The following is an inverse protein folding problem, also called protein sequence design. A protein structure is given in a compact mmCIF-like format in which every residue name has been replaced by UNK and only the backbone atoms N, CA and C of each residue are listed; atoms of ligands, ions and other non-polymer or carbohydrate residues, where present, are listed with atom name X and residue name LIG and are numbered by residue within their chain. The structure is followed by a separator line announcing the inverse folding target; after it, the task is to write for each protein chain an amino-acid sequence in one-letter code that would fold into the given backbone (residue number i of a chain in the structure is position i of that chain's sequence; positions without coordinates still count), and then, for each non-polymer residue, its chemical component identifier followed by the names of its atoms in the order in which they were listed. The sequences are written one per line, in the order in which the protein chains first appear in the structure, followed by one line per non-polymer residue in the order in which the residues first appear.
data_IF_604550721555
#
_entry.id   IF_604550721555
#
_cell.length_a   1.000
_cell.length_b   1.000
_cell.length_c   1.000
_cell.angle_alpha   90.00
_cell.angle_beta   90.00
_cell.angle_gamma   90.00
#
_symmetry.space_group_name_H-M   'P 1'
#
loop_
_entity.id
_entity.type
_entity.pdbx_description
1 polymer ?
#
# COMPACT_ATOMS: atom_id res chain seq x y z
N UNK A 1 18.86 -6.71 5.82
CA UNK A 1 18.30 -5.93 4.76
C UNK A 1 18.45 -4.75 5.15
N UNK A 2 18.90 -3.69 4.21
CA UNK A 2 19.06 -2.28 4.14
C UNK A 2 17.67 -1.72 3.58
N UNK A 3 16.89 -1.11 4.74
CA UNK A 3 15.77 -0.16 4.25
C UNK A 3 16.01 0.66 3.21
N UNK A 4 15.44 0.94 2.60
CA UNK A 4 15.61 1.83 1.54
C UNK A 4 14.58 3.06 1.51
N UNK A 5 14.22 3.80 1.82
CA UNK A 5 13.23 4.74 1.77
C UNK A 5 13.78 6.07 0.85
N UNK A 6 12.31 7.11 0.16
CA UNK A 6 12.59 7.81 -0.81
C UNK A 6 12.25 9.16 -0.32
N UNK A 7 11.46 9.14 0.96
CA UNK A 7 11.79 10.32 1.91
C UNK A 7 12.16 10.17 3.54
N UNK A 8 12.46 11.34 3.78
CA UNK A 8 13.01 11.21 5.25
C UNK A 8 11.71 11.25 6.14
N UNK A 9 11.99 11.29 7.59
CA UNK A 9 10.86 11.01 8.40
C UNK A 9 9.86 12.35 8.49
N UNK A 10 10.94 13.45 8.28
CA UNK A 10 10.22 15.12 8.31
C UNK A 10 9.26 15.18 7.60
N UNK A 11 9.64 14.90 6.11
CA UNK A 11 9.54 15.06 4.71
C UNK A 11 8.00 14.38 4.76
N UNK A 12 7.53 13.16 5.67
CA UNK A 12 6.26 12.58 5.78
C UNK A 12 4.97 13.38 7.19
N UNK A 13 5.77 13.74 7.59
CA UNK A 13 4.86 14.14 9.15
C UNK A 13 3.48 14.85 8.86
N UNK A 14 2.98 15.63 7.68
CA UNK A 14 2.36 15.79 7.05
C UNK A 14 1.52 14.93 6.48
N UNK A 15 1.76 13.96 6.41
CA UNK A 15 0.78 12.68 5.75
C UNK A 15 -0.07 12.26 6.73
N UNK A 16 -1.35 12.15 6.78
CA UNK A 16 -2.23 11.78 8.13
C UNK A 16 -2.68 10.61 7.83
N UNK A 17 -2.99 10.16 8.96
CA UNK A 17 -2.74 8.45 9.66
C UNK A 17 -4.06 8.54 10.19
N UNK A 18 -5.50 7.62 9.49
CA UNK A 18 -6.53 8.01 10.07
C UNK A 18 -7.15 6.61 10.47
N UNK A 19 -8.07 6.44 11.43
CA UNK A 19 -8.69 4.90 11.65
C UNK A 19 -8.10 4.03 12.39
N UNK A 20 -8.50 2.71 12.45
CA UNK A 20 -8.25 1.68 13.36
C UNK A 20 -7.71 1.03 12.98
N UNK A 21 -6.23 0.33 13.51
CA UNK A 21 -5.56 -1.13 12.73
C UNK A 21 -5.76 -1.98 13.82
N UNK A 22 -6.37 -3.05 13.07
CA UNK A 22 -6.71 -4.50 14.42
C UNK A 22 -5.53 -5.10 13.89
N UNK A 23 -4.89 -5.39 13.12
CA UNK A 23 -3.85 -6.65 12.75
C UNK A 23 -3.76 -6.76 11.25
N UNK A 24 -3.14 -7.36 10.55
CA UNK A 24 -3.11 -8.40 9.37
C UNK A 24 -3.92 -9.90 9.94
N UNK A 25 -4.57 -10.44 9.49
CA UNK A 25 -5.28 -11.54 10.45
C UNK A 25 -5.33 -12.72 9.35
N UNK A 26 -4.66 -13.25 8.36
CA UNK A 26 -4.38 -14.06 7.23
C UNK A 26 -3.15 -13.39 6.35
N UNK A 27 -2.56 -14.85 6.07
CA UNK A 27 -1.84 -15.00 4.87
C UNK A 27 -2.12 -15.34 3.77
N UNK A 28 -1.68 -15.32 2.51
CA UNK A 28 -0.87 -13.97 2.20
C UNK A 28 -1.44 -12.25 2.43
N UNK A 29 -0.87 -11.80 2.58
CA UNK A 29 -1.20 -9.90 2.75
C UNK A 29 -1.18 -10.12 1.39
N UNK A 30 -2.35 -9.31 0.79
CA UNK A 30 -2.73 -8.82 -0.28
C UNK A 30 -2.23 -7.40 -0.88
N UNK A 31 -1.84 -6.98 -1.62
CA UNK A 31 -1.47 -5.68 -2.24
C UNK A 31 -2.41 -5.54 -3.72
N UNK A 32 -3.19 -4.59 -3.44
CA UNK A 32 -4.19 -4.48 -4.52
C UNK A 32 -4.22 -2.69 -4.91
N UNK A 33 -4.69 -2.53 -5.69
CA UNK A 33 -4.93 -1.61 -7.07
C UNK A 33 -6.40 -1.81 -8.06
N UNK A 34 -6.37 -0.33 -7.97
CA UNK A 34 -7.33 -0.63 -9.37
C UNK A 34 -6.58 -0.82 -10.90
N UNK A 35 -7.04 -1.92 -11.54
CA UNK A 35 -6.37 -1.94 -12.52
C UNK A 35 -6.58 -1.03 -13.77
N UNK A 36 -7.54 -0.28 -14.06
CA UNK A 36 -8.28 0.84 -14.52
C UNK A 36 -7.49 2.02 -14.37
N UNK A 37 -6.63 2.24 -13.70
CA UNK A 37 -5.99 3.16 -13.42
C UNK A 37 -5.37 3.64 -14.45
N UNK A 38 -4.92 5.18 -14.88
CA UNK A 38 -4.73 5.87 -15.84
C UNK A 38 -3.15 5.28 -15.97
N UNK A 39 -2.51 5.05 -17.41
CA UNK A 39 -0.89 4.84 -17.48
C UNK A 39 -0.24 5.95 -16.84
N UNK A 40 -0.47 7.18 -16.52
CA UNK A 40 -0.05 7.53 -15.77
C UNK A 40 -0.21 7.87 -13.96
N UNK A 41 -0.56 6.83 -13.67
CA UNK A 41 -0.73 6.62 -12.31
C UNK A 41 -0.19 5.32 -12.19
N UNK A 42 -0.30 4.60 -13.14
CA UNK A 42 -0.22 2.94 -13.06
C UNK A 42 1.56 2.94 -12.76
N UNK A 43 2.61 4.02 -13.46
CA UNK A 43 3.49 3.90 -12.88
C UNK A 43 4.26 3.98 -10.97
N UNK A 44 3.42 4.83 -10.63
CA UNK A 44 3.86 5.14 -9.24
C UNK A 44 3.07 4.22 -8.55
N UNK A 45 1.89 3.57 -9.18
CA UNK A 45 1.49 2.11 -8.54
C UNK A 45 2.22 1.12 -8.59
N UNK A 46 2.98 0.67 -9.78
CA UNK A 46 3.90 0.03 -9.83
C UNK A 46 5.10 0.22 -9.01
N UNK A 47 5.71 1.11 -8.82
CA UNK A 47 7.04 1.45 -8.34
C UNK A 47 6.57 1.83 -6.71
N UNK A 48 5.49 1.88 -6.27
CA UNK A 48 5.10 1.60 -4.74
C UNK A 48 4.53 0.61 -4.10
N UNK A 49 4.03 -0.14 -5.03
CA UNK A 49 4.15 -1.65 -4.71
C UNK A 49 5.06 -2.67 -4.74
N UNK A 50 6.19 -2.05 -5.50
CA UNK A 50 7.24 -2.89 -5.60
C UNK A 50 8.39 -2.42 -4.48
N UNK A 51 8.10 -0.74 -3.90
CA UNK A 51 9.15 -0.44 -2.61
C UNK A 51 8.50 -1.55 -1.77
N UNK A 52 7.25 -1.36 -1.37
CA UNK A 52 6.27 -1.79 -0.46
C UNK A 52 6.80 -2.60 0.14
N UNK A 53 6.32 -3.89 -1.36
CA UNK A 53 6.41 -5.12 -1.04
C UNK A 53 8.14 -5.71 -0.91
N UNK A 54 8.48 -4.80 -1.11
CA UNK A 54 10.31 -5.09 -0.44
C UNK A 54 10.82 -5.52 0.90
N UNK A 55 9.78 -4.08 1.37
CA UNK A 55 9.82 -3.65 3.18
C UNK A 55 9.28 -5.07 3.62
N UNK A 56 7.83 -5.19 3.27
CA UNK A 56 7.51 -6.12 4.10
C UNK A 56 7.44 -7.89 3.84
N UNK A 57 8.02 -7.91 2.86
CA UNK A 57 9.05 -9.63 2.51
C UNK A 57 10.34 -9.64 3.26
N UNK A 58 11.68 -8.37 3.26
CA UNK A 58 12.09 -8.97 3.09
C UNK A 58 13.00 -8.41 4.99
N UNK A 59 11.95 -7.25 5.57
CA UNK A 59 11.92 -6.56 7.00
C UNK A 59 11.17 -6.83 7.81
N UNK A 60 9.71 -7.64 7.28
CA UNK A 60 8.82 -7.56 8.41
C UNK A 60 8.28 -9.07 8.25
N UNK A 61 8.93 -9.83 7.04
CA UNK A 61 8.40 -11.11 6.67
C UNK A 61 7.39 -11.76 6.18
N UNK A 62 6.24 -10.93 5.90
CA UNK A 62 5.25 -11.04 5.15
C UNK A 62 5.17 -11.90 4.03
N UNK A 63 4.27 -12.92 3.86
CA UNK A 63 4.02 -13.52 2.50
C UNK A 63 2.75 -12.59 1.79
N UNK A 64 3.39 -12.31 0.36
CA UNK A 64 2.71 -11.41 0.15
C UNK A 64 2.25 -10.94 -1.29
N UNK A 65 0.86 -11.21 -2.06
CA UNK A 65 0.35 -11.40 -3.08
C UNK A 65 -0.16 -10.72 -3.10
N UNK A 66 0.09 -9.81 -4.96
CA UNK A 66 -0.56 -9.27 -5.66
C UNK A 66 -2.03 -9.89 -6.59
N UNK A 67 -2.71 -8.54 -5.76
CA UNK A 67 -4.46 -8.42 -5.89
C UNK A 67 -4.72 -7.13 -6.97
N UNK A 68 -5.95 -7.50 -7.93
CA UNK A 68 -6.17 -6.24 -8.54
C UNK A 68 -7.73 -5.97 -7.48
N UNK A 69 -8.26 -4.80 -7.63
CA UNK A 69 -9.77 -4.61 -7.30
C UNK A 69 -10.95 -5.16 -8.50
N UNK A 70 -10.76 -5.92 -9.41
CA UNK A 70 -11.07 -6.03 -10.28
C UNK A 70 -10.61 -6.69 -11.69
N UNK A 71 -11.54 -7.62 -12.74
CA UNK A 71 -10.97 -8.23 -13.60
C UNK A 71 -11.27 -7.90 -15.06
N UNK A 72 -10.60 -6.76 -15.54
CA UNK A 72 -10.58 -5.76 -16.41
C UNK A 72 -9.89 -5.40 -17.20
N UNK A 73 -8.37 -5.94 -17.31
CA UNK A 73 -7.54 -5.90 -17.54
C UNK A 73 -6.26 -7.37 -17.87
N UNK A 74 -5.81 -7.51 -18.73
CA UNK A 74 -4.50 -8.81 -18.81
C UNK A 74 -4.14 -8.73 -18.15
N UNK A 75 -3.44 -7.97 -16.82
CA UNK A 75 -2.59 -8.08 -16.03
C UNK A 75 -3.60 -8.28 -14.76
N UNK A 76 -4.98 -8.44 -14.96
CA UNK A 76 -5.72 -9.49 -13.51
C UNK A 76 -5.95 -10.41 -13.75
N UNK A 77 -5.77 -11.02 -15.30
CA UNK A 77 -6.81 -12.56 -15.65
C UNK A 77 -6.57 -13.39 -14.24
N UNK A 78 -5.18 -13.86 -14.23
CA UNK A 78 -4.54 -14.79 -13.17
C UNK A 78 -4.72 -14.05 -11.67
N UNK A 79 -5.12 -12.70 -11.01
CA UNK A 79 -4.92 -12.32 -10.28
C UNK A 79 -5.89 -12.59 -9.16
N UNK A 80 -5.98 -12.97 -7.85
CA UNK A 80 -6.93 -12.95 -7.02
C UNK A 80 -7.78 -11.69 -6.77
N UNK A 81 -9.09 -11.14 -6.91
CA UNK A 81 -9.62 -10.04 -7.03
C UNK A 81 -9.95 -9.81 -5.32
N UNK A 82 -9.33 -8.77 -4.69
CA UNK A 82 -9.09 -8.55 -3.37
C UNK A 82 -9.39 -6.88 -2.98
N UNK A 83 -10.58 -6.51 -2.20
CA UNK A 83 -11.16 -5.30 -1.51
C UNK A 83 -11.00 -5.25 -0.45
N UNK A 84 -11.01 -3.99 0.05
CA UNK A 84 -10.52 -3.66 1.71
C UNK A 84 -12.28 -4.72 2.25
N UNK A 85 -13.59 -4.51 1.36
CA UNK A 85 -14.56 -5.11 1.99
C UNK A 85 -14.44 -6.75 2.17
N UNK A 86 -13.34 -7.58 1.58
CA UNK A 86 -13.17 -8.97 1.82
C UNK A 86 -12.21 -9.13 2.93
N UNK A 87 -12.60 -10.07 3.61
CA UNK A 87 -12.28 -10.59 4.70
C UNK A 87 -10.64 -11.04 4.84
N UNK A 88 -9.81 -10.74 3.62
CA UNK A 88 -8.27 -11.02 3.72
C UNK A 88 -7.46 -9.45 4.55
N UNK A 89 -6.73 -10.11 5.12
CA UNK A 89 -5.21 -9.19 5.26
C UNK A 89 -5.03 -8.45 3.85
N UNK A 90 -5.09 -6.82 3.82
CA UNK A 90 -5.04 -5.92 2.40
C UNK A 90 -4.23 -4.44 2.20
N UNK A 91 -3.29 -3.99 1.53
CA UNK A 91 -2.99 -3.07 1.55
C UNK A 91 -3.81 -2.28 0.11
N UNK A 92 -4.43 -1.59 0.02
CA UNK A 92 -5.05 -0.99 -0.96
C UNK A 92 -4.28 0.42 -1.42
N UNK A 93 -3.70 0.47 -2.63
CA UNK A 93 -2.83 1.66 -3.17
C UNK A 93 -3.67 2.25 -3.78
N UNK A 94 -4.02 3.38 -3.88
CA UNK A 94 -4.92 4.44 -4.54
C UNK A 94 -3.89 5.54 -5.00
N UNK A 95 -3.79 5.64 -6.31
CA UNK A 95 -3.10 7.30 -6.68
C UNK A 95 -3.87 8.12 -7.00
N UNK A 96 -4.68 8.66 -6.33
CA UNK A 96 -5.43 9.60 -5.95
C UNK A 96 -5.52 10.50 -4.83
N UNK A 97 -5.97 11.72 -4.49
CA UNK A 97 -6.13 12.92 -3.21
C UNK A 97 -7.14 12.31 -2.75
N UNK A 98 -7.39 12.41 -1.67
CA UNK A 98 -5.66 13.40 -0.33
C UNK A 98 -4.74 12.06 -0.37
N UNK A 99 -3.84 12.55 0.18
CA UNK A 99 -2.60 12.08 0.64
C UNK A 99 -2.67 11.37 1.80
N UNK A 100 -3.12 10.65 1.75
CA UNK A 100 -2.63 9.80 3.56
C UNK A 100 -2.85 8.13 3.72
N UNK A 101 -2.81 8.10 4.64
CA UNK A 101 -3.05 6.13 5.57
C UNK A 101 -4.53 6.13 6.02
N UNK A 102 -5.42 5.27 5.45
CA UNK A 102 -6.47 4.90 6.27
C UNK A 102 -6.42 3.53 6.74
N UNK A 103 -6.76 3.53 8.27
CA UNK A 103 -6.71 1.76 8.47
C UNK A 103 -7.86 1.55 8.91
N UNK A 104 -8.72 0.50 8.39
CA UNK A 104 -9.70 -0.14 8.72
C UNK A 104 -10.03 -1.69 8.90
N UNK A 105 -9.72 -2.06 9.97
CA UNK A 105 -9.37 -3.68 11.08
C UNK A 105 -8.11 -4.05 10.07
N UNK A 106 -8.58 -5.30 9.34
CA UNK A 106 -6.99 -5.54 8.25
C UNK A 106 -6.96 -4.99 7.06
N UNK A 107 -7.43 -3.75 6.69
CA UNK A 107 -7.06 -2.91 5.45
C UNK A 107 -6.46 -1.94 5.56
N UNK A 108 -5.70 -1.66 5.31
CA UNK A 108 -4.83 -0.90 4.88
C UNK A 108 -5.20 0.07 3.29
N UNK A 109 -5.64 1.31 3.81
CA UNK A 109 -5.79 2.28 2.14
C UNK A 109 -4.51 2.85 2.28
N UNK A 110 -3.90 3.25 1.61
CA UNK A 110 -2.53 3.90 1.20
C UNK A 110 -3.35 5.20 0.12
N UNK A 111 -3.20 6.46 -0.08
CA UNK A 111 -3.41 7.31 -1.09
C UNK A 111 -2.73 8.43 -1.39
N UNK A 112 -2.53 8.80 -2.23
CA UNK A 112 -1.67 10.06 -2.89
C UNK A 112 -2.03 10.12 -4.52
N UNK A 113 -1.61 11.51 -4.86
CA UNK A 113 -1.56 11.79 -6.28
C UNK A 113 0.21 11.46 -6.85
N UNK A 114 0.28 10.85 -7.45
CA UNK A 114 1.56 10.75 -8.44
C UNK A 114 2.65 10.49 -7.19
N UNK A 115 3.92 11.27 -6.61
CA UNK A 115 4.89 11.00 -5.54
C UNK A 115 4.53 11.02 -4.66
N UNK A 116 3.11 11.99 -3.95
CA UNK A 116 2.43 11.54 -2.54
C UNK A 116 1.61 10.13 -2.67
N UNK A 117 1.75 9.66 -3.47
CA UNK A 117 1.56 8.01 -2.84
C UNK A 117 2.70 7.59 -2.22
N UNK A 118 3.59 7.81 -2.79
CA UNK A 118 4.92 6.93 -2.42
C UNK A 118 5.22 7.94 -1.11
N UNK A 119 5.08 8.95 -0.95
CA UNK A 119 5.49 9.52 0.79
C UNK A 119 4.22 9.10 1.38
N UNK A 120 2.95 8.70 1.31
CA UNK A 120 2.21 7.61 1.81
C UNK A 120 2.92 6.20 2.66
N UNK A 121 3.41 5.77 1.51
CA UNK A 121 3.74 4.35 1.61
C UNK A 121 4.74 4.82 2.53
N UNK A 122 5.77 5.82 2.25
CA UNK A 122 7.14 5.93 3.53
C UNK A 122 6.70 6.30 4.88
N UNK A 123 5.48 6.76 4.83
CA UNK A 123 4.84 7.41 6.22
C UNK A 123 4.29 5.79 6.81
N UNK A 124 3.42 5.38 6.27
CA UNK A 124 3.22 4.05 6.57
C UNK A 124 4.26 3.27 7.10
N UNK A 125 5.29 2.66 6.38
CA UNK A 125 6.48 2.45 6.49
C UNK A 125 7.28 3.24 8.06
N UNK A 126 7.41 4.23 7.99
CA UNK A 126 8.25 4.84 9.26
C UNK A 126 7.26 4.56 10.57
N UNK A 127 6.08 4.50 10.33
CA UNK A 127 4.71 3.94 11.68
C UNK A 127 5.35 2.55 12.12
N UNK A 128 5.45 2.35 10.91
CA UNK A 128 5.51 0.41 11.40
C UNK A 128 6.92 0.15 11.51
N UNK A 129 7.81 0.61 11.54
CA UNK A 129 9.63 0.79 12.00
C UNK A 129 9.71 1.77 12.94
N UNK A 130 8.70 2.07 13.58
CA UNK A 130 8.23 3.34 15.20
C UNK A 130 9.16 4.57 15.15
N UNK A 131 9.43 4.58 13.40
CA UNK A 131 10.40 6.31 13.42
C UNK A 131 9.66 7.30 13.01
N UNK A 132 8.18 7.29 13.03
CA UNK A 132 7.28 8.44 13.04
C UNK A 132 6.42 8.12 13.73
N UNK A 133 5.57 8.59 14.48
CA UNK A 133 4.38 8.12 15.54
C UNK A 133 3.08 8.61 14.18
#
# INVERSE_FOLDING_TARGET
YLAVFRFNPTQVEDVYVTGNFSGFKSSPLYLTFDPDASSDDFKYLALGTTELSIHLIRSMGFHVEAACTKNETDACVDRPIVTCDSNQSVIYLVPKTPTQVTLKGSCVTVSGDKFELLKSIDRLLFQWYKIVR
#
